data_IF_043741654764
#
_entry.id   IF_043741654764
#
_cell.length_a   1.000
_cell.length_b   1.000
_cell.length_c   1.000
_cell.angle_alpha   90.00
_cell.angle_beta   90.00
_cell.angle_gamma   90.00
#
_symmetry.space_group_name_H-M   'P 1'
#
loop_
_entity.id
_entity.type
_entity.pdbx_description
1 polymer ?
#
# COMPACT_ATOMS: atom_id res chain seq x y z
N UNK A 1 -20.72 -4.50 0.63
CA UNK A 1 -19.70 -5.62 0.04
C UNK A 1 -18.29 -4.59 0.80
N UNK A 2 -17.17 -6.00 0.73
CA UNK A 2 -16.42 -5.36 1.47
C UNK A 2 -15.29 -4.25 0.28
N UNK A 3 -15.21 -3.20 1.14
CA UNK A 3 -14.14 -2.60 -0.04
C UNK A 3 -12.63 -2.83 0.39
N UNK A 4 -12.53 -3.18 -0.96
CA UNK A 4 -10.53 -3.62 -1.17
C UNK A 4 -9.63 -2.40 -0.57
N UNK A 5 -8.52 -2.52 -0.65
CA UNK A 5 -7.82 -1.21 -0.37
C UNK A 5 -7.44 -0.63 -1.76
N UNK A 6 -6.93 -1.34 -2.71
CA UNK A 6 -7.57 -0.63 -4.04
C UNK A 6 -8.93 0.35 -4.35
N UNK A 7 -9.98 -0.10 -4.05
CA UNK A 7 -11.13 0.54 -4.47
C UNK A 7 -11.07 2.06 -3.37
N UNK A 8 -10.05 2.22 -2.31
CA UNK A 8 -10.02 3.05 -1.67
C UNK A 8 -8.72 4.19 -1.65
N UNK A 9 -7.90 3.55 -2.07
CA UNK A 9 -6.90 4.61 -2.97
C UNK A 9 -6.89 4.60 -4.22
N UNK A 10 -7.95 4.31 -4.94
CA UNK A 10 -8.05 4.13 -6.22
C UNK A 10 -6.84 4.25 -6.95
N UNK A 11 -6.31 3.26 -6.96
CA UNK A 11 -5.04 2.57 -7.67
C UNK A 11 -4.98 0.92 -7.31
N UNK A 12 -4.55 0.52 -8.68
CA UNK A 12 -3.79 -1.37 -8.52
C UNK A 12 -2.77 -1.58 -7.38
N UNK A 13 -3.72 -2.13 -6.26
CA UNK A 13 -2.36 -2.89 -5.24
C UNK A 13 -1.21 -3.91 -6.16
N UNK A 14 -0.20 -3.45 -5.41
CA UNK A 14 1.15 -4.13 -5.99
C UNK A 14 1.37 -5.16 -5.29
N UNK A 15 1.49 -4.89 -3.97
CA UNK A 15 2.08 -6.25 -2.93
C UNK A 15 1.44 -5.66 -1.88
N UNK A 16 1.39 -6.57 -0.58
CA UNK A 16 1.29 -6.01 0.70
C UNK A 16 3.06 -6.49 1.41
N UNK A 17 3.14 -5.33 2.08
CA UNK A 17 4.49 -5.23 2.55
C UNK A 17 4.32 -5.74 3.93
N UNK A 18 3.44 -5.48 5.18
CA UNK A 18 4.05 -5.60 6.36
C UNK A 18 2.51 -5.76 7.19
N UNK A 19 1.88 -6.13 8.01
CA UNK A 19 0.81 -6.11 8.63
C UNK A 19 0.89 -6.05 10.11
N UNK A 20 0.62 -5.73 10.98
CA UNK A 20 0.85 -5.46 12.27
C UNK A 20 -0.13 -4.72 13.50
N UNK A 21 -0.56 -5.75 14.69
CA UNK A 21 -2.06 -5.61 15.40
C UNK A 21 -1.11 -4.07 16.19
N UNK A 22 -2.39 -3.47 16.27
CA UNK A 22 -1.85 -2.01 16.98
C UNK A 22 -3.06 -1.97 18.50
N UNK A 23 -3.27 -2.84 18.38
CA UNK A 23 -4.07 -2.99 20.04
C UNK A 23 -5.80 -3.10 19.40
N UNK A 24 -6.50 -2.03 18.70
CA UNK A 24 -7.92 -1.49 18.58
C UNK A 24 -7.67 -2.26 17.38
N UNK A 25 -6.90 -2.74 16.64
CA UNK A 25 -7.32 -2.94 15.01
C UNK A 25 -5.75 -3.64 14.42
N UNK A 26 -5.61 -2.99 13.14
CA UNK A 26 -4.61 -3.36 12.57
C UNK A 26 -3.78 -2.19 11.50
N UNK A 27 -2.56 -2.09 11.47
CA UNK A 27 -1.74 -1.34 10.55
C UNK A 27 -1.49 -2.14 9.88
N UNK A 28 -1.60 -1.34 8.51
CA UNK A 28 -1.02 -2.55 7.35
C UNK A 28 -0.57 -1.62 6.06
N UNK A 29 1.15 -1.61 5.56
CA UNK A 29 1.75 -1.17 4.69
C UNK A 29 1.48 -1.93 3.70
N UNK A 30 1.17 -0.86 2.40
CA UNK A 30 1.10 -1.50 0.85
C UNK A 30 2.13 -0.72 -0.21
N UNK A 31 1.91 -1.42 -0.98
CA UNK A 31 2.46 -0.68 -2.29
C UNK A 31 1.65 -0.76 -3.34
N UNK A 32 1.38 0.18 -4.00
CA UNK A 32 0.16 0.58 -5.18
C UNK A 32 0.89 1.10 -6.63
N UNK A 33 0.31 0.60 -7.83
CA UNK A 33 0.85 1.13 -8.85
C UNK A 33 0.02 2.46 -9.12
N UNK A 34 0.83 3.63 -8.63
CA UNK A 34 0.60 5.09 -8.75
C UNK A 34 0.38 5.96 -10.55
N UNK A 35 1.25 5.24 -11.26
CA UNK A 35 1.31 5.53 -12.50
C UNK A 35 1.97 3.98 -13.10
N UNK A 36 1.36 3.48 -14.27
CA UNK A 36 2.02 2.28 -15.02
C UNK A 36 3.20 3.67 -16.08
N UNK A 37 4.40 2.75 -16.25
CA UNK A 37 4.99 3.18 -17.26
C UNK A 37 5.54 1.84 -18.49
N UNK A 38 6.20 2.00 -19.80
CA UNK A 38 6.75 0.75 -20.28
C UNK A 38 8.30 1.17 -20.55
N UNK A 39 9.00 0.22 -19.73
CA UNK A 39 8.60 -1.06 -19.71
C UNK A 39 8.01 -0.98 -17.85
N UNK A 40 7.19 -2.01 -17.80
CA UNK A 40 6.73 -1.80 -16.41
C UNK A 40 7.74 -1.99 -15.12
N UNK A 41 8.78 -2.24 -15.63
CA UNK A 41 9.97 -2.31 -14.53
C UNK A 41 10.20 -0.69 -13.58
N UNK A 42 9.46 0.07 -14.83
CA UNK A 42 9.57 1.80 -14.86
C UNK A 42 8.71 1.97 -13.98
N UNK A 43 7.59 1.48 -13.62
CA UNK A 43 6.35 1.70 -12.63
C UNK A 43 6.51 2.62 -11.52
N UNK A 44 5.74 3.23 -10.94
CA UNK A 44 5.93 4.40 -10.23
C UNK A 44 5.01 3.76 -8.89
N UNK A 45 5.77 3.32 -7.80
CA UNK A 45 4.89 2.58 -6.73
C UNK A 45 4.88 4.04 -5.46
N UNK A 46 3.49 3.71 -5.24
CA UNK A 46 3.03 4.37 -3.85
C UNK A 46 3.11 3.65 -2.78
N UNK A 47 3.85 3.95 -1.62
CA UNK A 47 3.86 2.96 -0.14
C UNK A 47 2.70 4.12 0.53
N UNK A 48 1.60 3.49 1.17
CA UNK A 48 0.55 3.30 1.67
C UNK A 48 0.52 2.79 3.20
N UNK A 49 0.29 3.29 4.62
CA UNK A 49 -0.12 3.04 5.56
C UNK A 49 -1.78 2.99 5.79
N UNK A 50 -2.29 1.80 6.29
CA UNK A 50 -3.45 2.03 6.15
C UNK A 50 -3.74 1.83 7.67
N UNK A 51 -5.01 2.04 8.60
CA UNK A 51 -5.79 2.06 9.83
C UNK A 51 -6.49 0.99 9.51
N UNK A 52 -6.68 -0.18 10.34
CA UNK A 52 -7.83 -1.06 10.07
C UNK A 52 -8.52 -1.19 11.59
N UNK A 53 -9.91 -1.02 11.53
CA UNK A 53 -10.33 -1.46 12.76
C UNK A 53 -10.27 -2.88 12.79
N UNK A 54 -10.97 -3.60 14.44
CA UNK A 54 -11.01 -5.45 14.46
C UNK A 54 -12.06 -5.65 13.55
N UNK A 55 -12.52 -5.40 12.52
CA UNK A 55 -13.47 -6.17 11.51
C UNK A 55 -12.71 -6.24 9.99
N UNK A 56 -11.43 -5.26 9.93
CA UNK A 56 -10.37 -5.45 8.96
C UNK A 56 -11.25 -4.19 7.79
N UNK A 57 -11.56 -3.01 8.64
CA UNK A 57 -11.97 -2.23 7.75
C UNK A 57 -11.47 -1.18 7.32
N UNK A 58 -10.90 -0.66 6.96
CA UNK A 58 -10.15 0.94 6.39
C UNK A 58 -10.75 1.96 7.14
N UNK A 59 -10.28 2.84 8.40
CA UNK A 59 -10.38 3.67 9.31
C UNK A 59 -9.65 4.98 9.11
N UNK A 60 -8.47 4.63 8.17
CA UNK A 60 -7.50 5.98 8.01
C UNK A 60 -6.43 5.19 6.90
N UNK A 61 -5.88 6.05 5.91
CA UNK A 61 -4.80 5.85 5.21
C UNK A 61 -4.16 6.78 5.23
N UNK A 62 -2.71 7.16 4.96
CA UNK A 62 -1.83 8.04 4.47
C UNK A 62 -0.32 7.54 3.47
N UNK A 63 0.11 8.05 2.79
CA UNK A 63 1.03 7.95 1.75
C UNK A 63 2.55 8.31 2.31
N UNK A 64 3.15 7.37 2.64
CA UNK A 64 4.34 7.27 3.55
C UNK A 64 5.75 7.65 2.34
N UNK A 65 5.33 7.00 1.24
CA UNK A 65 6.61 6.97 0.01
C UNK A 65 6.02 7.09 -0.94
N UNK A 66 6.71 7.02 -2.40
CA UNK A 66 6.61 7.04 -3.41
C UNK A 66 8.22 7.12 -3.90
N UNK A 67 8.01 5.68 -5.46
CA UNK A 67 9.59 5.74 -6.03
C UNK A 67 9.30 5.10 -7.20
N UNK A 68 10.07 4.80 -7.83
CA UNK A 68 9.77 4.41 -9.33
C UNK A 68 10.31 2.69 -8.96
N UNK A 69 10.00 1.45 -9.80
CA UNK A 69 10.02 0.51 -9.05
C UNK A 69 11.78 0.06 -9.47
N UNK A 70 12.28 0.51 -10.54
CA UNK A 70 13.69 0.56 -10.73
C UNK A 70 14.35 0.78 -9.61
N UNK A 71 14.19 1.57 -8.69
CA UNK A 71 15.00 2.04 -7.59
C UNK A 71 14.92 1.19 -6.27
N UNK A 72 13.94 -0.04 -6.25
CA UNK A 72 13.75 -1.28 -5.44
C UNK A 72 14.54 -2.06 -4.78
N UNK A 73 15.58 -1.47 -5.15
CA UNK A 73 17.25 -1.54 -3.52
C UNK A 73 17.02 -0.53 -2.41
N UNK A 74 15.28 -0.19 -1.40
CA UNK A 74 15.13 0.05 -0.72
C UNK A 74 14.44 -0.56 0.09
N UNK A 75 15.35 -1.08 1.20
CA UNK A 75 14.84 -1.54 2.48
C UNK A 75 14.40 -3.26 2.73
N UNK A 76 15.58 -4.21 3.02
CA UNK A 76 14.97 -5.13 4.01
C UNK A 76 14.32 -4.22 5.28
N UNK A 77 13.78 -5.79 6.01
CA UNK A 77 13.20 -5.43 7.03
C UNK A 77 13.99 -6.08 8.47
#
# INVERSE_FOLDING_TARGET
ARTTTADLIGHDLDGVIQVTGDGDGWVAVVEVVERHSVPDTQDILGRYELSLDEDARVTGYRRVGRYRRSDSDVDEY
#
